data_IF_030023392921
#
_entry.id   IF_030023392921
#
_cell.length_a   1.000
_cell.length_b   1.000
_cell.length_c   1.000
_cell.angle_alpha   90.00
_cell.angle_beta   90.00
_cell.angle_gamma   90.00
#
_symmetry.space_group_name_H-M   'P 1'
#
loop_
_entity.id
_entity.type
_entity.pdbx_description
1 polymer ?
#
# COMPACT_ATOMS: atom_id res chain seq x y z
N UNK A 1 7.95 -14.91 15.85
CA UNK A 1 8.55 -14.63 14.77
C UNK A 1 9.06 -13.65 14.22
N UNK A 2 9.22 -12.82 13.25
CA UNK A 2 9.97 -11.46 12.63
C UNK A 2 8.35 -11.39 12.09
N UNK A 3 7.53 -11.50 11.84
CA UNK A 3 5.98 -10.80 11.62
C UNK A 3 5.41 -10.51 13.25
N UNK A 4 5.49 -11.44 14.45
CA UNK A 4 5.11 -10.99 15.51
C UNK A 4 5.66 -10.02 16.17
N UNK A 5 7.13 -9.47 15.98
CA UNK A 5 7.99 -8.40 16.16
C UNK A 5 7.81 -7.34 15.24
N UNK A 6 6.68 -7.38 14.06
CA UNK A 6 6.45 -6.05 13.46
C UNK A 6 7.94 -5.72 12.93
N UNK A 7 8.86 -6.92 12.38
CA UNK A 7 9.92 -6.18 11.30
C UNK A 7 9.86 -6.88 10.18
N UNK A 8 8.89 -7.16 9.50
CA UNK A 8 8.24 -7.63 8.14
C UNK A 8 7.11 -7.43 8.20
N UNK A 9 6.25 -6.94 7.01
CA UNK A 9 5.02 -7.28 6.74
C UNK A 9 4.99 -8.31 5.55
N UNK A 10 3.76 -8.39 4.83
CA UNK A 10 3.56 -9.85 4.02
C UNK A 10 2.50 -9.09 3.14
N UNK A 11 2.69 -9.22 1.41
CA UNK A 11 1.40 -8.70 0.71
C UNK A 11 1.00 -9.68 0.20
N UNK A 12 0.30 -10.51 -0.64
CA UNK A 12 0.07 -11.48 -1.35
C UNK A 12 0.07 -11.06 -3.02
N UNK A 13 0.68 -11.52 -3.77
CA UNK A 13 0.90 -11.43 -5.14
C UNK A 13 -0.07 -12.05 -6.15
N UNK A 14 -0.60 -11.17 -7.33
CA UNK A 14 -1.24 -11.62 -8.18
C UNK A 14 -1.58 -12.91 -8.70
N UNK A 15 -0.21 -13.59 -8.48
CA UNK A 15 -0.25 -15.51 -8.57
C UNK A 15 -0.61 -16.31 -6.91
N UNK A 16 -0.66 -15.43 -6.07
CA UNK A 16 -0.87 -16.12 -4.37
C UNK A 16 0.21 -16.38 -4.20
N UNK A 17 1.31 -15.83 -4.18
CA UNK A 17 2.97 -15.91 -4.04
C UNK A 17 2.59 -14.94 -2.51
N UNK A 18 3.24 -15.21 -1.18
CA UNK A 18 3.67 -14.31 -0.08
C UNK A 18 4.71 -13.27 -0.37
N UNK A 19 4.88 -12.23 -0.87
CA UNK A 19 5.76 -11.34 -0.20
C UNK A 19 6.45 -10.70 0.82
N UNK A 20 7.37 -10.45 1.00
CA UNK A 20 8.21 -9.59 2.42
C UNK A 20 8.56 -8.89 2.35
N UNK A 21 8.61 -8.06 3.00
CA UNK A 21 9.70 -7.15 3.19
C UNK A 21 9.26 -6.32 3.96
N UNK A 22 10.48 -5.52 4.79
CA UNK A 22 10.89 -4.49 5.83
C UNK A 22 9.71 -3.78 6.06
N UNK A 23 9.48 -3.60 7.29
CA UNK A 23 8.56 -2.07 7.82
C UNK A 23 8.65 -1.22 7.58
N UNK A 24 9.70 -0.58 7.59
CA UNK A 24 10.67 0.90 7.63
C UNK A 24 10.33 1.53 6.16
N UNK A 25 9.95 0.27 5.32
CA UNK A 25 9.57 1.19 3.77
C UNK A 25 8.18 1.50 3.88
N UNK A 26 7.81 2.88 4.48
CA UNK A 26 6.39 3.54 4.32
C UNK A 26 6.15 4.18 3.38
N UNK A 27 6.66 3.54 1.75
CA UNK A 27 6.34 4.38 0.42
C UNK A 27 5.39 3.56 0.03
N UNK A 28 4.20 4.40 -0.20
CA UNK A 28 2.81 4.24 -1.08
C UNK A 28 2.69 4.62 -2.32
N UNK A 29 1.95 3.83 -3.25
CA UNK A 29 2.13 3.42 -4.67
C UNK A 29 0.35 4.36 -5.15
N UNK A 30 0.04 4.78 -6.07
CA UNK A 30 -0.98 4.69 -7.24
C UNK A 30 -0.38 3.70 -8.13
N UNK A 31 -1.17 2.81 -8.79
CA UNK A 31 -0.86 1.51 -9.35
C UNK A 31 -2.20 1.86 -10.49
N UNK A 32 -1.55 2.11 -11.63
CA UNK A 32 -2.58 2.17 -12.84
C UNK A 32 -2.95 0.35 -13.11
N UNK A 33 -4.23 0.12 -13.49
CA UNK A 33 -4.96 -1.23 -13.52
C UNK A 33 -4.34 -1.60 -14.96
N UNK A 34 -4.54 -0.51 -16.01
CA UNK A 34 -4.06 -0.56 -17.39
C UNK A 34 -3.01 -1.13 -18.21
N UNK A 35 -1.62 0.13 -17.50
CA UNK A 35 -0.12 -0.29 -17.77
C UNK A 35 0.48 -0.66 -17.02
N UNK A 36 0.01 -0.72 -15.55
CA UNK A 36 0.76 -1.64 -14.18
C UNK A 36 1.61 -0.95 -13.97
N UNK A 37 1.94 0.50 -14.19
CA UNK A 37 2.71 1.47 -14.00
C UNK A 37 2.53 1.89 -12.57
N UNK A 38 3.34 2.43 -11.71
CA UNK A 38 3.28 2.80 -9.99
C UNK A 38 3.60 4.18 -9.96
N UNK A 39 2.98 5.22 -9.36
CA UNK A 39 3.62 6.63 -8.87
C UNK A 39 3.58 6.18 -7.28
N UNK A 40 4.52 6.41 -6.81
CA UNK A 40 4.95 7.10 -5.31
C UNK A 40 3.91 8.02 -5.09
N UNK A 41 3.42 7.93 -3.74
CA UNK A 41 2.70 9.55 -2.80
C UNK A 41 3.82 10.13 -2.32
N UNK A 42 3.90 11.23 -2.21
CA UNK A 42 5.15 11.62 -1.03
C UNK A 42 4.43 11.74 0.35
N UNK A 43 3.71 11.58 0.54
CA UNK A 43 3.11 11.04 1.92
C UNK A 43 2.17 10.12 2.02
N UNK A 44 2.37 9.70 3.38
CA UNK A 44 1.39 8.79 3.68
C UNK A 44 -0.42 9.63 4.03
N UNK A 45 -1.46 9.12 2.91
CA UNK A 45 -2.75 10.01 3.17
C UNK A 45 -3.45 9.52 4.67
N UNK A 46 -3.08 8.65 5.75
CA UNK A 46 -3.90 7.86 6.69
C UNK A 46 -2.57 8.20 7.99
N UNK A 47 -1.50 8.67 7.86
CA UNK A 47 -0.69 8.94 8.71
C UNK A 47 -1.36 9.85 10.27
N UNK A 48 -2.84 10.21 10.15
CA UNK A 48 -3.15 11.32 11.08
C UNK A 48 -4.02 10.21 11.84
N UNK A 49 -4.97 9.47 10.94
CA UNK A 49 -5.33 8.28 11.21
C UNK A 49 -4.92 7.51 12.45
N UNK A 50 -3.77 6.84 12.13
CA UNK A 50 -2.79 6.03 12.83
C UNK A 50 -2.46 6.89 14.46
N UNK A 51 -2.24 7.95 14.28
CA UNK A 51 -2.13 8.76 15.55
C UNK A 51 -3.31 8.53 16.40
N UNK A 52 -4.49 9.17 15.89
CA UNK A 52 -5.60 8.66 16.54
C UNK A 52 -6.28 7.52 16.91
N UNK A 53 -5.37 6.22 16.32
CA UNK A 53 -5.92 5.03 17.03
C UNK A 53 -5.19 4.45 18.35
N UNK A 54 -3.81 5.40 18.03
CA UNK A 54 -2.98 4.60 19.31
C UNK A 54 -3.88 4.61 20.39
N UNK A 55 -4.20 5.81 21.16
CA UNK A 55 -4.51 6.50 22.54
C UNK A 55 -5.91 5.47 22.67
N UNK A 56 -6.66 5.27 21.73
CA UNK A 56 -8.26 4.95 21.79
C UNK A 56 -8.72 3.26 21.63
N UNK A 57 -7.63 2.92 21.62
CA UNK A 57 -8.03 1.16 21.25
C UNK A 57 -6.65 0.09 21.86
N UNK A 58 -7.18 -0.44 22.73
CA UNK A 58 -6.21 -1.24 22.94
C UNK A 58 -5.45 -2.70 22.04
N UNK A 59 -5.04 -1.88 20.93
CA UNK A 59 -4.09 -2.51 20.16
C UNK A 59 -2.89 -1.80 19.55
N UNK A 60 -1.81 -2.85 19.59
CA UNK A 60 -0.64 -1.75 18.94
C UNK A 60 -0.68 -2.48 17.62
N UNK A 61 -0.30 -0.90 16.80
CA UNK A 61 -0.34 -0.85 14.85
C UNK A 61 1.36 -1.53 14.96
N UNK A 62 2.00 -1.75 14.42
CA UNK A 62 3.26 -1.73 14.13
C UNK A 62 3.28 -1.22 12.97
N UNK A 63 2.34 -1.16 12.00
CA UNK A 63 2.53 -0.91 10.22
C UNK A 63 1.41 -1.18 9.83
N UNK A 64 1.05 -0.29 8.70
CA UNK A 64 -0.11 -0.40 7.61
C UNK A 64 -0.08 -0.93 6.24
N UNK A 65 -0.90 -1.30 5.55
CA UNK A 65 -0.63 -1.32 3.86
C UNK A 65 -1.79 -0.60 3.34
N UNK A 66 -1.28 0.20 2.73
CA UNK A 66 -2.37 1.26 1.64
C UNK A 66 -1.69 0.80 0.51
N UNK A 67 -2.59 0.83 -0.78
CA UNK A 67 -2.89 0.47 -2.09
C UNK A 67 -3.69 1.44 -2.74
N UNK A 68 -3.13 2.16 -3.86
CA UNK A 68 -4.80 2.51 -4.21
C UNK A 68 -4.37 2.05 -5.87
N UNK A 69 -5.38 1.66 -6.22
CA UNK A 69 -5.68 1.44 -7.69
C UNK A 69 -6.34 1.99 -8.33
N UNK A 70 -6.13 2.17 -10.16
CA UNK A 70 -6.75 3.06 -10.74
C UNK A 70 -6.55 3.34 -11.95
N UNK A 71 -6.80 4.31 -12.58
CA UNK A 71 -6.10 4.53 -13.79
C UNK A 71 -5.17 5.87 -13.80
N UNK A 72 -3.86 5.72 -14.75
CA UNK A 72 -3.48 6.63 -14.91
C UNK A 72 -3.97 7.67 -15.82
N UNK A 73 -4.26 9.09 -15.99
CA UNK A 73 -4.22 10.25 -16.99
C UNK A 73 -3.84 9.67 -18.41
N UNK A 74 -2.43 9.23 -19.34
CA UNK A 74 -2.29 8.19 -20.29
C UNK A 74 -3.60 7.49 -20.81
N UNK A 75 -3.81 6.55 -19.67
CA UNK A 75 -4.83 5.48 -19.72
C UNK A 75 -6.21 5.48 -19.72
N UNK A 76 -6.77 6.72 -19.16
CA UNK A 76 -8.10 7.48 -19.30
C UNK A 76 -8.65 8.03 -20.23
N UNK A 77 -7.20 8.39 -21.11
CA UNK A 77 -7.50 9.16 -22.16
C UNK A 77 -7.45 8.57 -23.21
N UNK A 78 -7.15 7.26 -23.54
CA UNK A 78 -6.83 6.66 -24.20
C UNK A 78 -8.07 6.10 -24.92
N UNK A 79 -8.66 6.38 -26.04
CA UNK A 79 -9.30 5.64 -26.83
C UNK A 79 -9.32 4.15 -26.63
N UNK A 80 -10.74 3.46 -26.09
CA UNK A 80 -10.59 2.50 -25.75
C UNK A 80 -10.67 1.30 -27.43
N UNK A 81 -9.47 1.11 -27.39
CA UNK A 81 -9.44 -0.09 -28.35
C UNK A 81 -9.95 -1.27 -28.24
N UNK A 82 -11.37 -1.61 -28.56
CA UNK A 82 -12.26 -2.87 -28.46
C UNK A 82 -11.71 -3.92 -29.72
#
# INVERSE_FOLDING_TARGET
TLKLHGLIKSRMGANGEALYSPVVSDQHYLTCLQCGQSFPLDHCPVQELELHLQPSIPFKVYYHTLEFFGLCEPCTNRPIEV
#
